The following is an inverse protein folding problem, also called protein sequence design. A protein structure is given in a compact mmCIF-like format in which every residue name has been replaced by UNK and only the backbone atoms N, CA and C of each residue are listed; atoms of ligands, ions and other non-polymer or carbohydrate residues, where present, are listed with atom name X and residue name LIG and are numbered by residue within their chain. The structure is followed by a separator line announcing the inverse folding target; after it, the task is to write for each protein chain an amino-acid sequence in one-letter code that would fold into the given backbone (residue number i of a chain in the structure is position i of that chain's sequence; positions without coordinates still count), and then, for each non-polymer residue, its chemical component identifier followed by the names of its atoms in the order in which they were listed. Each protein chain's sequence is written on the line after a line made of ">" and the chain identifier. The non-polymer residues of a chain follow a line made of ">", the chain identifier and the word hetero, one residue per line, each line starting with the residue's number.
data_IF_629081130279
#
_entry.id   IF_629081130279
#
_cell.length_a   1.000
_cell.length_b   1.000
_cell.length_c   1.000
_cell.angle_alpha   90.00
_cell.angle_beta   90.00
_cell.angle_gamma   90.00
#
_symmetry.space_group_name_H-M   'P 1'
#
loop_
_entity.id
_entity.type
_entity.pdbx_description
1 polymer ?
#
# COMPACT_ATOMS: atom_id res chain seq x y z
N UNK A 1 0.52 -20.10 -10.10
CA UNK A 1 1.71 -18.90 -10.27
C UNK A 1 1.62 -17.68 -11.41
N UNK A 2 1.73 -16.80 -11.10
CA UNK A 2 1.40 -15.49 -11.42
C UNK A 2 2.64 -14.71 -12.16
N UNK A 3 2.40 -14.01 -13.53
CA UNK A 3 3.40 -13.01 -13.56
C UNK A 3 4.11 -11.70 -13.29
N UNK A 4 2.64 -11.33 -12.35
CA UNK A 4 3.38 -10.62 -11.34
C UNK A 4 2.30 -10.62 -9.72
N UNK A 5 3.61 -10.37 -8.82
CA UNK A 5 2.98 -10.01 -7.33
C UNK A 5 3.12 -8.71 -6.66
N UNK A 6 2.15 -8.20 -6.23
CA UNK A 6 2.34 -7.16 -5.54
C UNK A 6 1.53 -7.47 -4.20
N UNK A 7 2.36 -7.51 -3.17
CA UNK A 7 2.12 -7.14 -1.82
C UNK A 7 1.98 -5.82 -0.99
N UNK A 8 0.85 -5.60 -0.57
CA UNK A 8 0.02 -4.10 0.03
C UNK A 8 0.57 -4.61 1.77
N UNK A 9 1.46 -4.12 2.40
CA UNK A 9 1.12 -3.85 3.95
C UNK A 9 0.90 -2.39 4.59
N UNK A 10 0.17 -2.82 5.78
CA UNK A 10 -0.78 -1.76 5.55
C UNK A 10 -0.25 -1.80 7.69
N UNK A 11 -0.12 -2.43 8.13
CA UNK A 11 -0.18 -2.71 9.58
C UNK A 11 1.02 -2.16 10.52
N UNK A 12 2.03 -0.91 9.89
CA UNK A 12 2.80 -0.04 10.25
C UNK A 12 4.38 -1.13 11.08
N UNK A 13 4.72 -1.07 11.99
CA UNK A 13 5.53 -1.21 12.50
C UNK A 13 5.21 -3.17 12.84
N UNK A 14 4.56 -3.98 12.90
CA UNK A 14 4.11 -5.54 12.25
C UNK A 14 4.69 -5.20 10.97
N UNK A 15 4.00 -4.97 10.17
CA UNK A 15 4.39 -5.40 8.53
C UNK A 15 6.02 -4.97 8.48
N UNK A 16 6.53 -3.85 9.26
CA UNK A 16 8.57 -3.75 8.92
C UNK A 16 8.62 -4.70 9.37
N UNK A 17 8.62 -5.24 10.65
CA UNK A 17 9.52 -6.39 11.37
C UNK A 17 8.94 -7.78 10.10
N UNK A 18 7.89 -7.93 10.18
CA UNK A 18 7.89 -9.20 9.17
C UNK A 18 8.17 -8.75 7.75
N UNK A 19 8.73 -8.08 7.22
CA UNK A 19 9.42 -7.61 6.37
C UNK A 19 10.82 -8.02 6.41
N UNK A 20 11.16 -7.45 6.96
CA UNK A 20 12.82 -7.50 7.75
C UNK A 20 13.01 -8.95 7.70
N UNK A 21 12.17 -9.51 8.64
CA UNK A 21 12.61 -11.07 8.47
C UNK A 21 12.38 -11.92 7.48
N UNK A 22 11.73 -11.62 6.59
CA UNK A 22 11.38 -12.42 5.50
C UNK A 22 12.33 -12.06 4.00
N UNK A 23 12.85 -10.72 3.92
CA UNK A 23 13.19 -9.73 2.83
C UNK A 23 14.22 -10.93 1.63
N UNK A 24 15.63 -11.08 2.88
CA UNK A 24 16.49 -12.23 2.63
C UNK A 24 15.83 -13.14 1.63
N UNK A 25 14.84 -14.11 2.30
CA UNK A 25 14.40 -15.66 1.56
C UNK A 25 13.94 -15.15 0.29
N UNK A 26 13.14 -14.22 -0.21
CA UNK A 26 12.42 -13.86 -1.17
C UNK A 26 13.09 -13.12 -2.44
N UNK A 27 14.40 -12.78 -2.27
CA UNK A 27 15.84 -12.43 -3.35
C UNK A 27 15.31 -13.14 -4.74
N UNK A 28 15.02 -14.35 -4.64
CA UNK A 28 14.64 -14.91 -6.03
C UNK A 28 13.38 -14.79 -6.78
N UNK A 29 12.46 -14.23 -6.10
CA UNK A 29 11.21 -14.35 -6.22
C UNK A 29 11.33 -12.77 -7.03
N UNK A 30 11.83 -12.59 -8.26
CA UNK A 30 12.05 -10.99 -9.45
C UNK A 30 10.93 -10.64 -9.39
N UNK A 31 9.39 -11.41 -9.49
CA UNK A 31 8.28 -10.39 -10.00
C UNK A 31 7.27 -10.38 -8.60
N UNK A 32 7.95 -9.80 -7.35
CA UNK A 32 7.56 -9.20 -6.25
C UNK A 32 7.67 -7.84 -6.00
N UNK A 33 6.75 -6.98 -5.82
CA UNK A 33 6.99 -5.81 -5.16
C UNK A 33 6.12 -6.11 -3.65
N UNK A 34 6.70 -5.09 -3.24
CA UNK A 34 6.34 -5.10 -1.73
C UNK A 34 6.14 -3.28 -1.66
N UNK A 35 5.38 -2.72 -1.40
CA UNK A 35 4.36 -1.54 -1.01
C UNK A 35 3.63 -1.31 0.39
N UNK A 36 4.53 -0.12 1.00
CA UNK A 36 3.83 -0.51 2.43
C UNK A 36 2.94 1.08 2.57
N UNK A 37 1.47 1.25 2.60
CA UNK A 37 0.73 2.08 3.28
C UNK A 37 1.04 2.57 4.65
N UNK A 38 1.48 3.91 5.16
CA UNK A 38 1.61 4.31 6.67
C UNK A 38 0.22 3.73 7.07
N UNK A 39 0.44 3.20 8.41
CA UNK A 39 -0.84 2.83 9.26
C UNK A 39 -1.75 3.93 9.44
N UNK A 40 -1.24 5.12 9.82
CA UNK A 40 -1.98 6.43 9.79
C UNK A 40 -2.77 6.70 8.91
N UNK A 41 -2.43 6.94 7.43
CA UNK A 41 -2.89 7.02 6.57
C UNK A 41 -3.79 5.91 5.76
N UNK A 42 -3.70 4.17 6.08
CA UNK A 42 -4.93 3.32 5.98
C UNK A 42 -5.85 3.72 6.91
N UNK A 43 -5.58 4.18 8.02
CA UNK A 43 -6.50 4.65 9.68
C UNK A 43 -7.22 5.77 8.91
N UNK A 44 -7.13 6.73 7.98
CA UNK A 44 -7.99 7.20 7.50
C UNK A 44 -8.68 6.96 6.42
N UNK A 45 -7.79 6.38 5.41
CA UNK A 45 -9.28 5.86 4.35
C UNK A 45 -10.45 4.60 4.84
N UNK A 46 -9.95 4.13 6.09
CA UNK A 46 -10.75 3.17 6.54
C UNK A 46 -11.97 3.90 7.06
N UNK A 47 -11.95 5.45 7.84
CA UNK A 47 -12.85 6.97 7.81
C UNK A 47 -13.37 6.73 6.70
N UNK A 48 -13.59 6.77 5.68
CA UNK A 48 -14.16 6.87 4.37
C UNK A 48 -15.37 5.45 3.84
N UNK A 49 -14.83 4.61 4.60
CA UNK A 49 -15.86 3.62 4.33
C UNK A 49 -17.33 3.82 4.59
N UNK A 50 -18.18 3.62 3.76
CA UNK A 50 -19.77 3.25 3.92
C UNK A 50 -19.90 2.03 2.96
N UNK A 51 -21.19 2.02 2.95
CA UNK A 51 -22.37 1.10 2.50
C UNK A 51 -22.12 1.13 0.90
N UNK A 52 -22.20 2.13 0.19
CA UNK A 52 -22.32 2.72 -0.85
C UNK A 52 -21.65 3.67 -1.13
N UNK A 53 -20.40 4.15 -1.59
CA UNK A 53 -19.43 4.90 -1.68
C UNK A 53 -19.04 5.32 -3.27
N UNK A 54 -18.92 6.92 -3.71
CA UNK A 54 -18.29 7.62 -4.59
C UNK A 54 -16.92 7.96 -4.03
N UNK A 55 -15.67 7.35 -4.68
CA UNK A 55 -14.88 8.22 -4.21
C UNK A 55 -14.18 8.55 -5.56
N UNK A 56 -13.41 9.58 -5.01
CA UNK A 56 -12.66 10.51 -6.10
C UNK A 56 -11.03 10.06 -6.02
N UNK A 57 -10.54 9.43 -7.02
CA UNK A 57 -8.88 9.36 -6.27
C UNK A 57 -8.02 9.70 -8.03
N UNK A 58 -7.40 10.66 -7.23
CA UNK A 58 -5.98 11.14 -8.01
C UNK A 58 -4.76 10.76 -7.51
N UNK A 59 -4.00 10.56 -8.91
CA UNK A 59 -2.75 9.88 -8.60
C UNK A 59 -1.77 10.71 -9.06
N UNK A 60 -0.93 11.32 -8.62
CA UNK A 60 0.06 12.25 -8.87
C UNK A 60 1.13 11.93 -7.88
N UNK A 61 2.54 11.91 -8.32
CA UNK A 61 4.05 12.11 -8.59
C UNK A 61 3.88 11.07 -7.38
N UNK A 62 3.80 9.88 -7.51
CA UNK A 62 3.39 8.11 -6.51
C UNK A 62 2.55 8.77 -5.13
N UNK A 63 1.61 9.82 -5.18
CA UNK A 63 0.35 10.06 -3.67
C UNK A 63 -0.68 9.48 -4.75
N UNK A 64 -1.39 8.91 -3.90
CA UNK A 64 -2.72 8.72 -3.91
C UNK A 64 -3.80 10.37 -3.11
N UNK A 65 -4.31 10.75 -3.95
CA UNK A 65 -5.44 11.44 -3.06
C UNK A 65 -6.78 11.03 -3.27
N UNK A 66 -7.85 10.76 -1.73
CA UNK A 66 -8.74 9.77 -2.20
C UNK A 66 -9.58 10.84 -1.67
N UNK A 67 -10.70 11.46 -1.90
CA UNK A 67 -12.02 12.06 -1.65
C UNK A 67 -13.36 11.03 -1.78
N UNK A 68 -14.11 11.84 -0.54
CA UNK A 68 -15.62 11.14 -0.81
C UNK A 68 -16.53 11.97 0.41
N UNK A 69 -17.86 11.93 0.21
CA UNK A 69 -18.64 12.95 0.81
C UNK A 69 -17.90 12.57 2.81
N UNK A 70 -17.74 11.24 2.69
CA UNK A 70 -17.38 11.30 4.28
C UNK A 70 -15.66 12.33 4.60
N UNK A 71 -15.30 12.88 3.60
CA UNK A 71 -13.84 13.58 3.83
C UNK A 71 -12.88 12.80 2.96
N UNK A 72 -11.54 13.06 3.10
CA UNK A 72 -10.48 12.72 2.28
C UNK A 72 -8.81 12.39 2.73
N UNK A 73 -8.38 12.02 2.05
CA UNK A 73 -6.70 11.37 2.98
C UNK A 73 -5.73 11.41 1.69
N UNK A 74 -4.58 11.66 1.73
CA UNK A 74 -3.50 11.58 0.66
C UNK A 74 -3.00 9.96 1.04
N UNK A 75 -2.57 9.15 0.38
CA UNK A 75 -1.98 8.22 0.68
C UNK A 75 -0.44 8.18 -0.39
N UNK A 76 0.29 8.15 0.62
CA UNK A 76 1.79 7.94 -0.08
C UNK A 76 2.70 6.88 0.63
N UNK A 77 2.81 6.10 -0.25
CA UNK A 77 2.90 4.25 -0.62
C UNK A 77 4.54 4.23 -0.13
N UNK A 78 4.75 3.79 0.50
CA UNK A 78 6.39 3.06 0.07
C UNK A 78 6.78 2.30 -0.40
N UNK A 79 7.91 2.17 -1.21
CA UNK A 79 8.58 0.85 -2.02
C UNK A 79 9.49 0.17 -0.98
N UNK A 80 9.20 -0.90 -0.11
CA UNK A 80 9.52 -1.74 0.38
C UNK A 80 10.48 -2.56 -0.58
N UNK A 81 10.11 -2.75 -1.94
CA UNK A 81 10.86 -3.84 -2.36
C UNK A 81 9.77 -3.49 -3.91
N UNK A 82 10.85 -3.06 -4.87
CA UNK A 82 10.73 -2.87 -6.70
C UNK A 82 10.51 -4.19 -6.92
N UNK A 83 9.76 -4.64 -8.39
CA UNK A 83 10.21 -5.72 -9.51
C UNK A 83 11.40 -5.18 -10.11
N UNK A 84 12.72 -6.12 -10.28
CA UNK A 84 14.04 -6.01 -11.42
C UNK A 84 13.26 -6.00 -12.50
N UNK A 85 12.99 -5.49 -13.30
CA UNK A 85 13.16 -5.44 -15.03
C UNK A 85 14.27 -6.36 -15.31
#
# INVERSE_FOLDING_TARGET
>A
RSDQVIVYCYGGHTSKIWWDGIANKLTRARNLQVISIPAEQANELNKLVERSMVLHVNIQDGEAYVSSDMGQVTITPEIWRNQEQ
#
